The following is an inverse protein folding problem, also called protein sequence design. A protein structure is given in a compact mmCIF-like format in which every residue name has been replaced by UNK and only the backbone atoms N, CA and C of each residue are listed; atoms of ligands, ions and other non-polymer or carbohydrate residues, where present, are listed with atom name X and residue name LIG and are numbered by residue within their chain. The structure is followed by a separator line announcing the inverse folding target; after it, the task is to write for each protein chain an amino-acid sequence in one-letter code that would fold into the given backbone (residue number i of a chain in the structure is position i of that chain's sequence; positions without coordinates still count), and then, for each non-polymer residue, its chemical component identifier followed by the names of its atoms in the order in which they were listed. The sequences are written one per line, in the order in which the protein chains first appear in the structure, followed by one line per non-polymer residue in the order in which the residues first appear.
data_IF_783367334602
#
_entry.id   IF_783367334602
#
_cell.length_a   1.000
_cell.length_b   1.000
_cell.length_c   1.000
_cell.angle_alpha   90.00
_cell.angle_beta   90.00
_cell.angle_gamma   90.00
#
_symmetry.space_group_name_H-M   'P 1'
#
loop_
_entity.id
_entity.type
_entity.pdbx_description
1 polymer ?
#
# COMPACT_ATOMS: atom_id res chain seq x y z
N UNK A 1 40.62 72.09 10.17
CA UNK A 1 40.82 70.91 10.67
C UNK A 1 39.85 69.94 9.51
N UNK A 2 40.68 68.78 9.71
CA UNK A 2 39.95 67.67 8.90
C UNK A 2 40.49 68.34 7.49
N UNK A 3 41.12 67.60 6.72
CA UNK A 3 41.96 66.43 5.47
C UNK A 3 41.41 65.35 5.46
N UNK A 4 40.54 65.43 4.46
CA UNK A 4 40.60 63.62 4.10
C UNK A 4 40.57 63.21 2.56
N UNK A 5 41.87 62.40 2.17
CA UNK A 5 42.52 62.59 1.27
C UNK A 5 41.91 61.86 -0.01
N UNK A 6 42.04 62.13 -1.34
CA UNK A 6 41.05 61.37 -2.07
C UNK A 6 42.36 59.26 -2.19
N UNK A 7 41.26 58.46 -1.86
CA UNK A 7 42.19 57.45 -2.03
C UNK A 7 41.16 56.98 -3.32
N UNK A 8 41.94 56.45 -4.18
CA UNK A 8 42.04 55.38 -5.46
C UNK A 8 41.30 54.57 -5.19
N UNK A 9 40.52 53.83 -6.17
CA UNK A 9 39.70 52.73 -5.78
C UNK A 9 41.12 51.30 -5.65
N UNK A 10 41.41 50.38 -5.01
CA UNK A 10 42.15 49.47 -4.79
C UNK A 10 41.94 48.44 -6.23
N UNK A 11 42.59 48.58 -7.04
CA UNK A 11 42.38 47.28 -8.10
C UNK A 11 42.20 46.47 -7.49
N UNK A 12 41.20 45.13 -7.78
CA UNK A 12 41.29 43.87 -7.24
C UNK A 12 42.59 43.03 -8.02
N UNK A 13 43.11 42.59 -6.51
CA UNK A 13 44.20 41.30 -7.37
C UNK A 13 43.14 40.54 -8.03
N UNK A 14 44.17 40.76 -9.35
CA UNK A 14 43.80 39.68 -10.08
C UNK A 14 44.26 38.08 -9.69
N UNK A 15 43.12 37.59 -9.09
CA UNK A 15 43.02 36.10 -8.52
C UNK A 15 43.39 35.09 -10.07
N UNK A 16 44.54 34.54 -9.63
CA UNK A 16 45.60 33.66 -10.43
C UNK A 16 44.45 32.72 -11.03
N UNK A 17 44.34 32.36 -11.98
CA UNK A 17 43.85 31.53 -12.67
C UNK A 17 44.47 30.35 -13.40
N UNK A 18 44.43 29.15 -13.30
CA UNK A 18 45.19 27.93 -13.54
C UNK A 18 44.07 27.21 -14.52
N UNK A 19 44.91 26.68 -15.16
CA UNK A 19 43.89 25.27 -16.36
C UNK A 19 44.25 23.84 -16.08
N UNK A 20 43.58 22.89 -15.66
CA UNK A 20 43.80 22.07 -15.33
C UNK A 20 43.55 20.38 -16.23
N UNK A 21 44.44 20.03 -17.14
CA UNK A 21 43.39 19.09 -18.25
C UNK A 21 43.84 17.80 -17.79
N UNK A 22 42.52 17.09 -17.72
CA UNK A 22 42.18 15.33 -17.75
C UNK A 22 42.95 14.54 -18.64
N UNK A 23 44.02 14.00 -18.61
CA UNK A 23 44.37 13.37 -19.37
C UNK A 23 44.36 11.72 -19.12
N UNK A 24 42.89 11.35 -18.60
CA UNK A 24 42.72 9.78 -18.39
C UNK A 24 40.89 9.53 -17.76
N UNK A 25 40.46 8.35 -18.00
CA UNK A 25 39.13 8.75 -18.04
C UNK A 25 38.11 8.98 -18.93
N UNK A 26 37.42 9.22 -18.54
CA UNK A 26 36.37 9.43 -20.07
C UNK A 26 35.95 10.84 -20.05
N UNK A 27 36.64 11.35 -18.88
CA UNK A 27 37.14 13.06 -19.20
C UNK A 27 38.42 13.52 -20.09
N UNK A 28 38.73 12.45 -20.70
CA UNK A 28 40.24 12.65 -21.32
C UNK A 28 40.05 13.53 -22.57
N UNK A 29 41.13 15.00 -22.42
CA UNK A 29 40.95 15.85 -23.24
C UNK A 29 40.49 17.04 -22.64
N UNK A 30 39.83 17.21 -21.21
CA UNK A 30 38.87 18.01 -20.98
C UNK A 30 39.89 19.13 -20.36
N UNK A 31 39.30 20.47 -20.45
CA UNK A 31 40.53 21.22 -19.76
C UNK A 31 39.17 22.19 -19.00
N UNK A 32 39.57 21.98 -17.33
CA UNK A 32 38.62 22.29 -16.24
C UNK A 32 39.77 24.13 -15.83
N UNK A 33 39.15 25.25 -16.10
CA UNK A 33 39.63 26.47 -15.42
C UNK A 33 39.12 26.86 -13.88
N UNK A 34 40.34 26.29 -13.12
CA UNK A 34 40.45 26.35 -11.91
C UNK A 34 41.28 27.67 -11.31
N UNK A 35 40.54 28.35 -10.05
CA UNK A 35 40.93 29.41 -9.29
C UNK A 35 42.07 29.39 -8.68
N UNK A 36 43.24 30.35 -7.98
CA UNK A 36 44.13 29.49 -7.27
C UNK A 36 43.38 29.58 -5.99
N UNK A 37 42.52 28.16 -5.63
CA UNK A 37 41.86 27.96 -3.75
C UNK A 37 42.53 26.44 -4.21
N UNK A 38 42.64 25.45 -2.98
CA UNK A 38 42.89 24.47 -2.96
C UNK A 38 41.30 23.80 -3.08
N UNK A 39 41.60 22.36 -4.19
CA UNK A 39 40.74 21.51 -4.50
C UNK A 39 40.61 20.31 -3.96
N UNK A 40 39.43 19.27 -3.60
CA UNK A 40 39.46 18.43 -3.22
C UNK A 40 38.61 17.21 -4.80
N UNK A 41 39.53 16.61 -5.35
CA UNK A 41 39.20 15.82 -6.39
C UNK A 41 38.96 14.49 -6.04
N UNK A 42 37.74 14.08 -6.27
CA UNK A 42 37.10 12.94 -6.11
C UNK A 42 36.58 12.26 -7.49
N UNK A 43 37.86 11.17 -7.30
CA UNK A 43 38.14 9.97 -9.07
C UNK A 43 36.93 8.99 -8.61
N UNK A 44 35.91 8.43 -9.10
CA UNK A 44 35.35 7.34 -8.79
C UNK A 44 34.20 7.02 -10.01
N UNK A 45 34.24 5.95 -10.55
CA UNK A 45 32.75 5.24 -10.83
C UNK A 45 31.58 6.26 -10.79
N UNK A 46 31.21 7.09 -11.87
CA UNK A 46 30.49 8.17 -11.98
C UNK A 46 29.20 7.40 -11.52
N UNK A 47 28.51 8.01 -10.77
CA UNK A 47 27.16 8.48 -10.38
C UNK A 47 25.98 8.47 -11.11
N UNK A 48 25.80 7.46 -11.80
CA UNK A 48 24.49 7.60 -13.18
C UNK A 48 23.58 8.22 -12.59
N UNK A 49 23.56 9.84 -13.19
CA UNK A 49 22.89 10.90 -12.83
C UNK A 49 21.36 10.13 -13.62
N UNK A 50 21.12 9.27 -13.10
CA UNK A 50 19.72 8.58 -13.13
C UNK A 50 18.37 8.86 -12.29
N UNK A 51 18.20 9.88 -12.53
CA UNK A 51 16.63 10.40 -11.83
C UNK A 51 16.27 9.17 -10.86
N UNK A 52 15.74 9.14 -9.31
CA UNK A 52 14.66 8.42 -9.32
C UNK A 52 15.61 6.76 -9.03
N UNK A 53 16.08 7.14 -7.64
CA UNK A 53 16.31 5.51 -7.07
C UNK A 53 17.56 5.20 -6.25
N UNK A 54 18.69 5.75 -6.42
CA UNK A 54 19.43 5.90 -5.49
C UNK A 54 19.75 6.66 -4.16
N UNK A 55 19.30 6.03 -3.05
CA UNK A 55 18.87 6.92 -1.81
C UNK A 55 19.90 7.68 -1.72
N UNK A 56 19.35 8.96 -1.42
CA UNK A 56 20.27 10.14 -1.10
C UNK A 56 21.16 10.28 -0.48
N UNK A 57 22.64 9.74 -0.39
CA UNK A 57 23.56 10.11 0.44
C UNK A 57 23.15 11.92 0.93
N UNK A 58 22.84 11.72 2.07
CA UNK A 58 21.73 13.65 2.72
C UNK A 58 23.38 13.79 2.71
N UNK A 59 23.65 15.05 2.58
CA UNK A 59 24.55 16.01 2.12
C UNK A 59 24.95 16.07 3.10
N UNK A 60 25.40 15.99 4.24
CA UNK A 60 26.02 16.04 5.36
C UNK A 60 26.63 14.75 5.96
N UNK A 61 26.35 13.26 5.23
CA UNK A 61 27.05 12.45 5.61
C UNK A 61 28.54 11.86 4.58
N UNK A 62 28.47 12.63 3.63
CA UNK A 62 30.21 12.32 2.69
C UNK A 62 30.61 13.71 3.49
N UNK A 63 32.15 13.37 3.93
CA UNK A 63 33.05 14.40 4.66
C UNK A 63 33.63 15.50 3.29
N UNK A 64 32.74 14.70 2.38
CA UNK A 64 33.44 15.89 0.87
C UNK A 64 32.54 16.97 1.12
N UNK A 65 30.85 17.23 1.57
CA UNK A 65 30.20 18.11 1.45
C UNK A 65 30.65 19.70 2.69
N UNK A 66 31.92 19.36 3.45
CA UNK A 66 32.26 19.97 3.94
C UNK A 66 33.63 21.22 3.43
N UNK A 67 33.96 20.42 2.13
CA UNK A 67 35.15 20.72 1.29
C UNK A 67 34.36 21.74 0.28
N UNK A 68 34.77 23.59 0.30
CA UNK A 68 34.10 24.59 -0.11
C UNK A 68 34.43 24.35 -2.17
N UNK A 69 35.33 23.40 -2.22
CA UNK A 69 35.93 22.94 -3.70
C UNK A 69 36.00 21.97 -4.03
N UNK A 70 35.26 21.38 -4.21
CA UNK A 70 35.01 19.91 -4.54
C UNK A 70 35.11 19.60 -6.37
N UNK A 71 35.80 18.93 -7.31
CA UNK A 71 35.97 18.63 -8.61
C UNK A 71 35.78 16.98 -8.23
N UNK A 72 34.61 16.68 -9.12
CA UNK A 72 34.25 15.28 -9.08
C UNK A 72 34.20 14.61 -10.74
N UNK A 73 35.96 13.85 -10.98
CA UNK A 73 36.37 13.29 -12.44
C UNK A 73 35.66 12.00 -12.27
N UNK A 74 34.83 10.98 -13.48
CA UNK A 74 34.58 9.96 -13.48
C UNK A 74 35.42 9.04 -13.77
N UNK A 75 35.86 7.89 -13.36
CA UNK A 75 36.81 7.18 -13.80
C UNK A 75 36.43 5.68 -13.54
N UNK A 76 36.50 4.55 -14.85
CA UNK A 76 35.93 3.78 -14.38
C UNK A 76 36.76 2.65 -13.44
N UNK A 77 38.18 3.22 -13.03
CA UNK A 77 38.97 2.13 -12.67
C UNK A 77 38.57 2.75 -10.90
N UNK A 78 38.63 1.84 -10.12
CA UNK A 78 38.84 2.73 -8.61
C UNK A 78 40.35 3.28 -8.76
N UNK A 79 40.10 4.88 -8.09
CA UNK A 79 41.08 5.56 -8.24
C UNK A 79 41.45 6.00 -6.64
N UNK A 80 42.46 6.52 -6.03
CA UNK A 80 42.95 7.44 -4.77
C UNK A 80 42.61 8.82 -5.47
N UNK A 81 41.88 9.03 -4.12
CA UNK A 81 41.50 10.68 -4.30
C UNK A 81 42.24 11.74 -4.02
N UNK A 82 42.49 12.92 -4.28
CA UNK A 82 43.79 13.68 -4.39
C UNK A 82 43.12 15.33 -3.69
N UNK A 83 44.37 15.72 -3.01
CA UNK A 83 44.03 17.19 -2.51
C UNK A 83 44.89 18.04 -3.29
N UNK A 84 44.97 19.14 -4.52
CA UNK A 84 45.49 19.68 -5.15
C UNK A 84 45.66 21.30 -4.17
N UNK A 85 46.45 21.45 -3.95
CA UNK A 85 46.62 22.97 -3.38
C UNK A 85 47.31 24.12 -4.27
N UNK A 86 46.41 24.62 -5.36
CA UNK A 86 46.88 26.04 -5.55
C UNK A 86 46.70 27.28 -4.59
N UNK A 87 46.92 27.28 -3.75
CA UNK A 87 46.52 28.50 -2.99
C UNK A 87 47.87 29.17 -2.51
N UNK A 88 48.97 28.24 -1.97
CA UNK A 88 50.10 28.36 -2.17
C UNK A 88 51.23 27.59 -3.12
N UNK A 89 52.02 28.13 -3.76
CA UNK A 89 52.76 27.09 -4.36
C UNK A 89 54.17 26.46 -3.34
N UNK A 90 54.22 25.21 -3.69
CA UNK A 90 55.11 24.91 -2.71
C UNK A 90 56.87 25.37 -2.76
N UNK A 91 57.27 25.99 -1.35
CA UNK A 91 58.85 26.51 -1.77
C UNK A 91 59.82 24.98 -1.49
N UNK A 92 59.52 23.84 -1.82
CA UNK A 92 60.64 22.84 -1.19
C UNK A 92 60.54 22.24 -2.86
N UNK A 93 60.00 22.63 -4.27
CA UNK A 93 60.24 22.31 -5.20
C UNK A 93 61.60 23.03 -6.29
N UNK A 94 61.43 22.14 -7.30
CA UNK A 94 63.32 22.41 -7.73
C UNK A 94 63.17 23.70 -9.30
N UNK A 95 61.63 24.41 -8.53
CA UNK A 95 61.30 25.70 -9.58
C UNK A 95 60.41 26.06 -9.35
N UNK A 96 60.15 27.24 -9.58
CA UNK A 96 59.14 28.47 -9.25
C UNK A 96 57.58 28.24 -10.57
N UNK A 97 56.72 27.14 -9.81
CA UNK A 97 55.69 26.41 -10.20
C UNK A 97 55.41 25.43 -9.95
N UNK A 98 55.93 24.65 -8.70
CA UNK A 98 55.60 23.82 -8.28
C UNK A 98 54.29 23.79 -7.49
N UNK A 99 53.28 22.96 -7.40
CA UNK A 99 52.28 22.72 -6.74
C UNK A 99 52.14 21.37 -5.86
N UNK A 100 51.60 21.22 -4.26
CA UNK A 100 51.27 20.18 -3.47
C UNK A 100 50.02 19.71 -3.88
N UNK A 101 50.68 18.31 -3.95
CA UNK A 101 49.14 17.37 -4.31
C UNK A 101 49.66 16.40 -2.93
N UNK A 102 48.81 16.44 -2.45
CA UNK A 102 48.10 15.20 -1.27
C UNK A 102 47.24 13.93 -2.60
N UNK A 103 47.87 12.78 -1.74
CA UNK A 103 47.35 11.84 -2.79
C UNK A 103 46.80 10.92 -1.59
N UNK A 104 45.26 10.48 -1.14
CA UNK A 104 44.89 9.87 -0.17
C UNK A 104 43.85 8.19 -0.77
N UNK A 105 45.23 7.60 -0.70
CA UNK A 105 44.66 5.72 -0.94
C UNK A 105 43.73 5.36 0.37
N UNK A 106 43.06 3.86 0.17
CA UNK A 106 42.19 3.51 1.59
C UNK A 106 43.11 3.83 2.59
N UNK A 107 44.30 3.60 2.69
CA UNK A 107 45.05 2.95 4.14
C UNK A 107 46.19 4.21 4.42
N UNK A 108 46.76 5.40 3.41
CA UNK A 108 47.78 5.78 4.02
C UNK A 108 47.28 7.38 2.77
N UNK A 109 47.90 8.51 3.48
CA UNK A 109 47.75 9.90 2.55
C UNK A 109 49.81 10.00 2.61
N UNK A 110 50.00 10.40 1.13
CA UNK A 110 51.72 10.76 0.99
C UNK A 110 51.24 12.20 0.36
N UNK A 111 52.21 13.30 0.26
CA UNK A 111 52.38 14.28 -0.16
C UNK A 111 53.61 14.00 -1.22
N UNK A 112 53.13 14.26 -2.59
CA UNK A 112 53.37 14.47 -3.94
C UNK A 112 53.52 16.01 -4.44
N UNK A 113 54.70 16.33 -5.53
CA UNK A 113 54.62 17.31 -6.07
C UNK A 113 54.25 17.55 -7.25
N UNK A 114 53.84 18.21 -8.47
CA UNK A 114 53.92 18.50 -9.83
C UNK A 114 54.17 20.14 -10.06
N UNK A 115 55.06 20.10 -11.31
CA UNK A 115 55.28 21.52 -11.95
C UNK A 115 54.25 21.78 -12.79
N UNK A 116 54.27 23.26 -13.22
CA UNK A 116 53.32 23.28 -14.16
C UNK A 116 53.75 23.00 -15.33
N UNK A 117 53.23 22.73 -16.25
CA UNK A 117 53.65 22.05 -17.46
C UNK A 117 53.83 20.70 -17.63
N UNK A 118 53.95 20.40 -16.45
CA UNK A 118 54.30 18.72 -16.56
C UNK A 118 52.69 17.88 -16.33
N UNK A 119 53.26 16.82 -16.99
CA UNK A 119 52.24 15.51 -16.46
C UNK A 119 52.61 14.34 -15.62
N UNK A 120 51.45 14.98 -14.46
CA UNK A 120 51.49 14.16 -13.37
C UNK A 120 50.59 12.63 -13.55
N UNK A 121 51.51 11.91 -13.36
CA UNK A 121 51.33 10.35 -13.31
C UNK A 121 51.49 9.38 -12.65
N UNK A 122 50.40 8.97 -12.10
CA UNK A 122 50.14 7.73 -11.20
C UNK A 122 49.25 6.69 -11.28
N UNK A 123 49.76 5.49 -11.78
CA UNK A 123 48.97 4.46 -11.92
C UNK A 123 48.38 5.05 -13.30
N UNK A 124 46.59 5.06 -13.42
CA UNK A 124 45.48 5.42 -14.49
C UNK A 124 45.36 6.91 -14.62
N UNK A 125 46.11 8.01 -13.23
CA UNK A 125 45.38 8.96 -12.94
C UNK A 125 46.62 9.97 -13.53
N UNK A 126 46.31 10.78 -14.60
CA UNK A 126 47.24 11.21 -15.81
C UNK A 126 46.66 12.83 -15.89
N UNK A 127 47.38 13.81 -15.48
CA UNK A 127 46.64 15.24 -15.75
C UNK A 127 47.50 16.44 -15.82
N UNK A 128 47.62 17.34 -16.38
CA UNK A 128 48.84 18.47 -16.44
C UNK A 128 47.85 19.55 -15.56
N UNK A 129 48.56 20.84 -15.64
CA UNK A 129 47.94 21.96 -14.93
C UNK A 129 48.92 23.37 -15.60
N UNK A 130 48.73 24.45 -15.93
CA UNK A 130 49.07 25.13 -16.26
C UNK A 130 48.21 26.67 -15.88
N UNK A 131 48.70 27.83 -15.97
CA UNK A 131 48.35 29.07 -16.04
C UNK A 131 47.41 29.38 -17.13
N UNK A 132 46.17 29.95 -16.92
CA UNK A 132 45.34 29.86 -18.30
C UNK A 132 45.79 30.94 -19.22
N UNK A 133 46.93 31.67 -19.30
CA UNK A 133 47.07 32.43 -20.30
C UNK A 133 48.43 31.92 -21.04
N UNK A 134 49.05 30.91 -20.47
CA UNK A 134 49.76 30.25 -21.33
C UNK A 134 49.51 28.90 -21.98
N UNK A 135 50.20 28.61 -23.44
CA UNK A 135 49.71 27.83 -24.24
C UNK A 135 50.09 26.79 -23.59
N UNK A 136 49.37 25.38 -23.98
CA UNK A 136 50.20 23.83 -23.89
C UNK A 136 51.49 23.42 -24.26
N UNK A 137 52.49 22.90 -23.49
CA UNK A 137 54.06 22.41 -24.56
C UNK A 137 53.46 21.21 -25.82
N UNK A 138 54.06 20.76 -26.54
CA UNK A 138 53.90 19.97 -27.53
C UNK A 138 53.85 18.52 -26.47
N UNK A 139 54.12 18.45 -25.82
CA UNK A 139 54.18 17.05 -24.59
C UNK A 139 52.78 16.65 -23.94
N UNK A 140 52.46 18.16 -24.03
CA UNK A 140 50.53 17.87 -23.35
C UNK A 140 49.56 18.07 -24.32
N UNK A 141 49.92 18.53 -25.19
CA UNK A 141 49.03 18.91 -26.81
C UNK A 141 48.72 17.43 -27.58
N UNK A 142 50.01 16.96 -27.67
CA UNK A 142 50.04 15.71 -28.39
C UNK A 142 49.83 14.02 -27.48
N UNK A 143 49.62 14.57 -26.32
CA UNK A 143 49.22 13.16 -25.53
C UNK A 143 48.69 11.81 -26.23
N UNK A 144 49.59 11.06 -26.09
CA UNK A 144 48.69 9.94 -26.65
C UNK A 144 48.92 9.10 -25.24
N UNK A 145 47.94 8.42 -24.85
CA UNK A 145 47.94 6.92 -24.01
C UNK A 145 49.31 5.88 -24.80
N UNK A 146 50.03 5.45 -23.43
CA UNK A 146 50.97 4.43 -24.33
C UNK A 146 49.77 3.26 -24.57
N UNK A 147 50.10 2.30 -25.49
CA UNK A 147 49.06 1.68 -25.77
C UNK A 147 49.49 0.29 -25.09
N UNK A 148 50.79 0.02 -23.86
CA UNK A 148 51.00 -0.76 -23.07
C UNK A 148 50.19 -0.97 -21.66
N UNK A 149 49.46 -0.25 -21.25
CA UNK A 149 48.85 -0.09 -19.98
C UNK A 149 47.36 -0.55 -19.74
N UNK A 150 47.05 -1.67 -20.91
CA UNK A 150 45.82 -2.00 -20.88
C UNK A 150 46.29 -3.80 -20.94
N UNK A 151 47.28 -3.98 -21.48
CA UNK A 151 47.85 -5.58 -22.05
C UNK A 151 48.94 -5.99 -20.68
N UNK A 152 49.07 -5.18 -20.10
CA UNK A 152 50.19 -5.87 -18.70
C UNK A 152 49.26 -6.29 -17.66
N UNK A 153 48.32 -6.15 -17.32
CA UNK A 153 47.30 -6.98 -16.33
C UNK A 153 46.11 -7.59 -17.01
N UNK A 154 45.96 -7.77 -18.03
CA UNK A 154 45.51 -9.06 -19.46
C UNK A 154 46.23 -10.46 -19.15
N UNK A 155 46.91 -10.58 -19.07
CA UNK A 155 48.03 -11.69 -18.80
C UNK A 155 48.26 -11.84 -17.44
N UNK A 156 47.56 -12.38 -16.44
CA UNK A 156 48.11 -13.05 -15.54
C UNK A 156 47.67 -14.09 -15.94
N UNK A 157 49.14 -15.43 -16.04
CA UNK A 157 48.72 -16.35 -16.31
C UNK A 157 48.03 -17.30 -15.44
N UNK A 158 47.73 -17.96 -15.99
CA UNK A 158 46.90 -19.43 -15.32
C UNK A 158 48.22 -20.19 -14.98
N UNK A 159 48.50 -19.66 -13.56
CA UNK A 159 48.92 -20.94 -12.65
C UNK A 159 48.18 -21.38 -11.32
N UNK A 160 48.28 -22.36 -11.56
CA UNK A 160 47.78 -23.46 -9.98
C UNK A 160 46.34 -23.89 -10.05
N UNK A 161 46.38 -24.61 -10.22
CA UNK A 161 45.31 -25.88 -9.82
C UNK A 161 44.88 -25.34 -8.21
N UNK A 162 43.41 -25.08 -8.08
CA UNK A 162 42.91 -24.58 -6.61
C UNK A 162 41.29 -25.19 -6.44
N UNK A 163 41.44 -26.52 -6.35
CA UNK A 163 39.88 -26.63 -6.01
C UNK A 163 38.76 -26.40 -6.16
N UNK A 164 38.20 -27.03 -7.49
CA UNK A 164 36.61 -26.95 -7.99
C UNK A 164 35.78 -27.44 -7.28
N UNK A 165 35.92 -27.77 -5.92
CA UNK A 165 34.55 -27.86 -5.35
C UNK A 165 33.46 -26.98 -4.18
N UNK A 166 34.73 -25.40 -4.71
CA UNK A 166 33.77 -24.50 -3.93
C UNK A 166 33.79 -23.22 -4.65
N UNK A 167 33.76 -23.39 -5.70
CA UNK A 167 33.07 -22.06 -6.55
C UNK A 167 31.83 -22.52 -6.89
N UNK A 168 31.60 -24.15 -7.54
CA UNK A 168 30.10 -24.46 -7.47
C UNK A 168 28.51 -23.49 -6.85
N UNK A 169 29.30 -23.54 -5.13
CA UNK A 169 28.40 -22.84 -4.17
C UNK A 169 28.35 -21.76 -4.22
N UNK A 170 28.87 -20.84 -4.94
CA UNK A 170 29.06 -19.44 -4.94
C UNK A 170 28.36 -19.03 -6.19
N UNK A 171 28.42 -19.75 -7.32
CA UNK A 171 27.89 -19.52 -8.55
C UNK A 171 26.37 -19.37 -8.37
N UNK A 172 25.97 -20.63 -7.44
CA UNK A 172 24.58 -20.99 -7.10
C UNK A 172 23.57 -20.30 -6.10
N UNK A 173 24.95 -19.56 -5.12
CA UNK A 173 24.19 -18.79 -4.72
C UNK A 173 23.87 -17.33 -4.97
N UNK A 174 24.76 -16.86 -5.92
CA UNK A 174 24.41 -15.63 -6.83
C UNK A 174 22.84 -15.68 -7.94
N UNK A 175 22.93 -17.23 -8.49
CA UNK A 175 21.82 -17.35 -9.09
C UNK A 175 20.67 -17.08 -8.49
N UNK A 176 20.65 -17.68 -7.43
CA UNK A 176 19.67 -17.84 -6.16
C UNK A 176 19.05 -16.23 -5.62
N UNK A 177 20.27 -15.80 -5.52
CA UNK A 177 20.05 -14.17 -5.06
C UNK A 177 19.45 -13.38 -6.04
N UNK A 178 19.77 -13.97 -7.77
CA UNK A 178 19.17 -13.04 -9.02
C UNK A 178 17.77 -13.41 -9.26
N UNK A 179 17.58 -14.88 -8.68
CA UNK A 179 15.70 -15.05 -8.80
C UNK A 179 15.30 -14.34 -7.81
N UNK A 180 15.92 -14.53 -6.69
CA UNK A 180 14.93 -13.24 -5.44
C UNK A 180 15.06 -12.39 -5.16
N UNK A 181 16.31 -11.08 -6.55
CA UNK A 181 15.89 -10.10 -6.99
C UNK A 181 14.81 -9.71 -7.88
N UNK A 182 14.76 -10.52 -8.47
CA UNK A 182 13.90 -10.51 -9.79
C UNK A 182 12.53 -10.99 -9.15
N UNK A 183 12.08 -12.29 -8.72
CA UNK A 183 11.02 -12.25 -7.65
C UNK A 183 10.44 -11.05 -7.04
N UNK A 184 10.57 -10.27 -6.03
CA UNK A 184 10.87 -9.33 -5.40
C UNK A 184 10.38 -7.97 -6.12
N UNK A 185 11.15 -8.09 -7.39
CA UNK A 185 11.03 -7.23 -8.08
C UNK A 185 9.56 -7.10 -8.91
N UNK A 186 9.39 -8.48 -8.85
CA UNK A 186 7.62 -9.00 -10.10
C UNK A 186 6.93 -8.73 -8.47
N UNK A 187 7.08 -8.73 -7.56
CA UNK A 187 6.31 -8.59 -6.28
C UNK A 187 6.00 -7.10 -5.98
N UNK A 188 7.25 -6.15 -5.78
CA UNK A 188 6.94 -5.05 -6.17
C UNK A 188 6.52 -4.21 -7.12
N UNK A 189 6.34 -4.37 -8.39
CA UNK A 189 5.97 -3.94 -9.20
C UNK A 189 4.17 -4.07 -9.47
N UNK A 190 3.64 -5.51 -9.40
CA UNK A 190 2.38 -5.84 -9.15
C UNK A 190 1.56 -5.33 -7.99
N UNK A 191 2.43 -4.84 -6.58
CA UNK A 191 1.87 -3.98 -5.51
C UNK A 191 1.79 -2.43 -6.04
N UNK A 192 2.63 -1.80 -6.73
CA UNK A 192 2.85 -0.59 -7.11
C UNK A 192 1.52 -0.17 -8.54
N UNK A 193 1.35 -0.98 -9.35
CA UNK A 193 0.40 -0.82 -10.18
C UNK A 193 -1.00 -0.97 -9.88
N UNK A 194 -1.12 -1.93 -8.96
CA UNK A 194 -2.64 -2.12 -8.03
C UNK A 194 -2.84 -0.61 -7.17
N UNK A 195 -1.84 -0.30 -6.75
CA UNK A 195 -1.60 0.75 -5.84
C UNK A 195 -2.41 2.23 -6.28
N UNK A 196 -1.85 2.91 -7.66
CA UNK A 196 -2.31 3.58 -8.82
C UNK A 196 -3.89 2.94 -9.09
N UNK A 197 -4.35 1.40 -9.46
CA UNK A 197 -5.46 1.49 -10.15
C UNK A 197 -6.74 1.70 -8.89
N UNK A 198 -6.20 1.27 -7.14
CA UNK A 198 -6.73 1.74 -6.34
C UNK A 198 -7.05 3.54 -5.94
N UNK A 199 -6.24 3.86 -6.56
CA UNK A 199 -6.24 5.73 -6.53
C UNK A 199 -7.18 6.38 -7.44
N UNK A 200 -6.91 5.57 -9.06
CA UNK A 200 -7.97 5.92 -9.95
C UNK A 200 -9.60 5.60 -9.60
N UNK A 201 -9.56 4.03 -9.09
CA UNK A 201 -11.14 3.98 -8.85
C UNK A 201 -11.63 4.75 -7.50
N UNK A 202 -10.64 5.14 -6.56
CA UNK A 202 -10.93 6.37 -5.02
C UNK A 202 -11.97 7.33 -6.50
N UNK A 203 -10.18 7.86 -6.77
CA UNK A 203 -11.08 9.32 -7.80
C UNK A 203 -11.73 9.33 -8.92
N UNK A 204 -12.62 8.21 -9.10
CA UNK A 204 -13.68 7.67 -10.11
C UNK A 204 -14.72 7.38 -9.35
N UNK A 205 -14.64 7.00 -8.36
CA UNK A 205 -16.31 6.44 -7.10
C UNK A 205 -16.08 7.77 -6.33
N UNK A 206 -15.56 8.80 -6.74
CA UNK A 206 -16.04 10.08 -5.73
C UNK A 206 -16.77 10.54 -6.02
N UNK A 207 -17.69 11.25 -4.84
CA UNK A 207 -19.32 11.43 -4.87
C UNK A 207 -20.28 10.43 -4.76
N UNK A 208 -19.88 9.19 -4.63
CA UNK A 208 -20.83 8.32 -4.81
C UNK A 208 -21.94 8.64 -3.24
N UNK A 209 -23.53 7.98 -3.60
CA UNK A 209 -24.11 8.48 -2.57
C UNK A 209 -24.11 7.97 -1.52
N UNK A 210 -23.45 7.14 -1.35
CA UNK A 210 -23.28 6.20 0.04
C UNK A 210 -21.91 5.73 0.24
N UNK A 211 -21.24 5.36 1.63
CA UNK A 211 -20.19 4.70 1.92
C UNK A 211 -19.50 3.23 0.59
N UNK A 212 -18.47 3.25 0.02
CA UNK A 212 -18.35 2.14 -0.67
C UNK A 212 -16.84 2.01 -0.19
N UNK A 213 -16.69 0.16 -0.09
CA UNK A 213 -15.45 0.07 0.37
C UNK A 213 -15.05 -1.11 -1.04
N UNK A 214 -13.29 -1.18 -0.77
CA UNK A 214 -12.51 -1.52 -2.15
C UNK A 214 -12.20 -2.91 -1.00
N UNK A 215 -12.06 -3.72 -1.85
CA UNK A 215 -10.83 -5.14 -1.17
C UNK A 215 -10.39 -5.40 -2.71
N UNK A 216 -9.48 -6.26 -2.26
CA UNK A 216 -8.71 -7.25 -2.97
C UNK A 216 -8.91 -8.72 -3.04
N UNK A 217 -9.60 -9.63 -4.13
CA UNK A 217 -9.80 -10.63 -3.99
C UNK A 217 -8.68 -11.51 -3.27
N UNK A 218 -9.02 -12.82 -2.65
CA UNK A 218 -7.57 -13.49 -2.54
C UNK A 218 -7.27 -14.65 -3.16
N UNK A 219 -7.86 -15.09 -3.81
CA UNK A 219 -7.17 -16.12 -5.19
C UNK A 219 -7.23 -15.06 -6.34
N UNK A 220 -7.66 -14.38 -6.66
CA UNK A 220 -7.59 -13.94 -8.09
C UNK A 220 -7.06 -11.88 -7.69
N UNK A 221 -6.51 -11.68 -8.74
CA UNK A 221 -6.03 -10.24 -9.10
C UNK A 221 -7.34 -9.45 -9.00
N UNK A 222 -8.65 -9.44 -8.80
CA UNK A 222 -9.66 -8.83 -9.13
C UNK A 222 -10.22 -7.81 -7.67
N UNK A 223 -10.67 -6.94 -7.82
CA UNK A 223 -11.03 -6.08 -7.31
C UNK A 223 -11.95 -6.02 -7.09
N UNK A 224 -12.71 -5.85 -5.73
CA UNK A 224 -14.35 -6.10 -5.39
C UNK A 224 -14.10 -4.85 -4.85
N UNK A 225 -15.58 -4.60 -5.16
CA UNK A 225 -16.07 -3.14 -4.61
C UNK A 225 -17.45 -3.37 -3.98
N UNK A 226 -17.23 -3.09 -2.67
CA UNK A 226 -18.73 -3.32 -1.66
C UNK A 226 -19.49 -2.15 -1.48
N UNK A 227 -21.05 -2.41 -2.21
CA UNK A 227 -21.85 -1.25 -1.83
C UNK A 227 -22.64 -2.04 -0.79
N UNK A 228 -22.75 -1.10 0.15
CA UNK A 228 -24.15 -1.10 1.12
C UNK A 228 -25.29 -0.82 0.75
N UNK A 229 -25.39 -0.10 -0.32
CA UNK A 229 -26.76 0.43 -0.40
C UNK A 229 -26.80 0.05 -2.51
N UNK A 230 -28.41 -0.39 -2.95
CA UNK A 230 -28.33 -0.26 -4.33
C UNK A 230 -28.28 0.76 -4.53
N UNK A 231 -28.37 2.19 -4.82
CA UNK A 231 -28.06 3.21 -5.70
C UNK A 231 -26.76 3.40 -5.47
N UNK A 232 -25.68 3.21 -4.61
CA UNK A 232 -24.02 3.41 -4.41
C UNK A 232 -23.78 1.70 -5.59
N UNK A 233 -24.45 0.52 -5.81
CA UNK A 233 -23.99 -0.03 -6.41
C UNK A 233 -23.65 0.73 -7.80
N UNK A 234 -25.17 1.00 -8.24
CA UNK A 234 -25.16 1.67 -9.54
C UNK A 234 -24.50 2.49 -9.80
N UNK A 235 -24.71 3.65 -8.75
CA UNK A 235 -22.98 4.16 -9.12
C UNK A 235 -21.96 3.83 -9.79
N UNK A 236 -21.42 2.64 -8.78
CA UNK A 236 -20.14 1.95 -9.04
C UNK A 236 -20.28 1.31 -10.65
N UNK A 237 -20.92 0.86 -11.17
CA UNK A 237 -21.38 0.02 -12.26
C UNK A 237 -21.31 1.57 -12.98
N UNK A 238 -21.82 3.16 -13.14
CA UNK A 238 -21.75 3.48 -13.97
C UNK A 238 -20.59 3.94 -14.31
N UNK A 239 -19.76 4.56 -13.13
CA UNK A 239 -18.37 4.79 -12.97
C UNK A 239 -17.42 3.97 -13.38
N UNK A 240 -17.28 3.01 -13.79
CA UNK A 240 -16.42 1.55 -14.26
C UNK A 240 -16.83 1.38 -15.54
N UNK A 241 -18.55 1.93 -15.89
CA UNK A 241 -18.39 1.85 -17.64
C UNK A 241 -17.67 2.52 -18.25
N UNK A 242 -17.91 3.88 -17.60
CA UNK A 242 -17.05 5.25 -17.94
C UNK A 242 -15.61 5.44 -18.22
N UNK A 243 -14.57 4.52 -17.03
CA UNK A 243 -13.42 4.21 -16.68
C UNK A 243 -13.09 3.03 -18.48
N UNK A 244 -13.76 2.15 -18.73
CA UNK A 244 -13.72 1.09 -19.46
C UNK A 244 -12.84 -0.07 -18.91
N UNK A 245 -13.07 0.64 -17.46
CA UNK A 245 -12.09 -1.21 -16.48
C UNK A 245 -12.78 -2.57 -16.79
N UNK A 246 -13.50 -2.95 -17.49
CA UNK A 246 -14.34 -3.88 -17.08
C UNK A 246 -13.85 -5.39 -16.63
N UNK A 247 -12.32 -5.85 -16.58
CA UNK A 247 -11.29 -6.95 -16.78
C UNK A 247 -11.49 -7.32 -15.23
N UNK A 248 -10.93 -5.98 -14.34
CA UNK A 248 -10.45 -6.76 -13.05
C UNK A 248 -10.85 -5.85 -11.69
N UNK A 249 -11.93 -5.46 -12.09
CA UNK A 249 -13.05 -5.04 -10.86
C UNK A 249 -14.51 -5.32 -11.17
N UNK A 250 -15.20 -5.96 -9.94
CA UNK A 250 -16.26 -6.65 -9.47
C UNK A 250 -16.95 -5.70 -8.93
N UNK A 251 -18.20 -4.89 -9.18
CA UNK A 251 -19.11 -4.38 -8.18
C UNK A 251 -19.86 -5.46 -7.17
N UNK A 252 -20.21 -5.28 -6.00
CA UNK A 252 -20.77 -6.45 -5.37
C UNK A 252 -21.63 -5.57 -4.43
N UNK A 253 -23.33 -5.66 -4.43
CA UNK A 253 -24.06 -5.23 -3.72
C UNK A 253 -24.08 -6.22 -2.27
N UNK A 254 -23.35 -5.66 -1.16
CA UNK A 254 -23.25 -6.34 0.01
C UNK A 254 -24.55 -7.46 0.51
N UNK A 255 -25.89 -6.74 0.70
CA UNK A 255 -27.07 -7.33 1.13
C UNK A 255 -27.62 -8.44 0.25
N UNK A 256 -27.26 -8.21 -1.04
CA UNK A 256 -27.91 -9.67 -1.79
C UNK A 256 -27.04 -10.32 -1.88
N UNK A 257 -25.53 -10.56 -1.39
CA UNK A 257 -24.29 -11.30 -1.30
C UNK A 257 -24.29 -12.16 -0.31
N UNK A 258 -24.74 -11.40 0.25
CA UNK A 258 -25.14 -11.74 1.70
C UNK A 258 -26.32 -12.95 1.97
N UNK A 259 -27.37 -12.38 1.66
CA UNK A 259 -28.88 -13.55 1.46
C UNK A 259 -28.06 -14.66 0.76
N UNK A 260 -27.67 -14.49 -0.46
CA UNK A 260 -27.23 -15.23 -1.55
C UNK A 260 -26.37 -16.48 -0.85
N UNK A 261 -25.37 -15.77 -0.32
CA UNK A 261 -24.60 -16.50 0.55
C UNK A 261 -24.81 -17.80 2.16
N UNK A 262 -26.13 -16.39 2.53
CA UNK A 262 -26.56 -17.38 3.40
C UNK A 262 -27.17 -18.49 3.23
N UNK A 263 -28.26 -18.41 2.46
CA UNK A 263 -29.18 -19.60 2.04
C UNK A 263 -28.38 -20.81 0.94
N UNK A 264 -27.35 -20.28 0.31
CA UNK A 264 -26.19 -21.51 -0.12
C UNK A 264 -25.87 -22.06 0.85
N UNK A 265 -25.89 -21.46 1.75
CA UNK A 265 -24.82 -22.27 3.00
C UNK A 265 -25.86 -23.13 3.67
N UNK A 266 -27.35 -22.69 4.06
CA UNK A 266 -28.41 -23.29 5.01
C UNK A 266 -28.39 -24.69 3.86
N UNK A 267 -28.90 -24.78 2.09
CA UNK A 267 -29.15 -25.26 1.28
C UNK A 267 -27.97 -26.33 1.16
N UNK A 268 -26.75 -26.16 1.84
CA UNK A 268 -25.31 -26.96 1.85
C UNK A 268 -25.51 -28.02 3.59
N UNK A 269 -26.21 -27.74 4.06
CA UNK A 269 -27.21 -28.06 5.29
C UNK A 269 -26.31 -27.93 7.14
N UNK A 270 -25.56 -26.52 6.56
CA UNK A 270 -25.08 -25.68 7.62
C UNK A 270 -26.22 -25.44 8.97
N UNK A 271 -25.79 -24.89 10.03
CA UNK A 271 -26.84 -24.49 10.92
C UNK A 271 -26.96 -22.77 11.07
N UNK A 272 -27.02 -22.38 9.40
CA UNK A 272 -26.65 -20.81 9.51
C UNK A 272 -27.82 -20.02 9.86
N UNK A 273 -27.48 -18.83 10.61
CA UNK A 273 -28.29 -17.98 10.96
C UNK A 273 -28.29 -16.51 10.33
N UNK A 274 -27.21 -15.93 10.30
CA UNK A 274 -26.56 -14.95 9.55
C UNK A 274 -25.23 -14.64 9.20
N UNK A 275 -24.68 -13.69 8.14
CA UNK A 275 -23.83 -13.73 8.07
C UNK A 275 -23.40 -12.25 8.39
N UNK A 276 -22.64 -11.89 9.24
CA UNK A 276 -21.98 -10.38 9.75
C UNK A 276 -21.21 -10.04 8.82
N UNK A 277 -21.24 -8.83 8.05
CA UNK A 277 -20.11 -8.30 7.33
C UNK A 277 -19.93 -6.64 7.96
N UNK A 278 -19.76 -6.21 9.15
CA UNK A 278 -19.35 -5.62 9.40
C UNK A 278 -18.01 -5.05 9.57
N UNK A 279 -17.11 -5.95 9.40
CA UNK A 279 -15.57 -5.91 8.57
C UNK A 279 -15.60 -7.07 7.71
N UNK A 280 -15.68 -6.66 5.79
CA UNK A 280 -15.64 -7.45 5.27
C UNK A 280 -14.37 -8.48 4.80
N UNK A 281 -13.89 -8.04 5.04
CA UNK A 281 -11.86 -8.83 5.50
C UNK A 281 -12.48 -10.30 6.38
N UNK A 282 -12.80 -9.70 7.53
CA UNK A 282 -12.88 -10.67 8.42
C UNK A 282 -14.48 -11.01 8.67
N UNK A 283 -15.36 -11.50 8.35
CA UNK A 283 -17.25 -11.58 8.42
C UNK A 283 -17.16 -12.81 9.61
N UNK A 284 -18.53 -12.53 9.81
CA UNK A 284 -18.56 -13.38 11.10
C UNK A 284 -19.58 -14.58 11.02
N UNK A 285 -19.55 -15.97 10.73
CA UNK A 285 -20.93 -16.51 10.66
C UNK A 285 -21.65 -16.85 12.09
N UNK A 286 -22.84 -16.16 12.14
CA UNK A 286 -23.57 -16.78 13.01
C UNK A 286 -23.95 -18.39 12.92
N UNK A 287 -23.86 -19.13 13.64
CA UNK A 287 -24.65 -20.58 13.63
C UNK A 287 -25.86 -20.65 14.69
N UNK A 288 -26.80 -21.47 15.04
CA UNK A 288 -27.90 -21.46 15.96
C UNK A 288 -27.40 -22.73 16.55
N UNK A 289 -26.52 -23.69 16.14
CA UNK A 289 -26.07 -24.94 16.64
C UNK A 289 -24.34 -25.31 16.22
N UNK A 290 -23.63 -25.43 17.56
CA UNK A 290 -22.32 -25.66 17.45
C UNK A 290 -22.20 -26.74 16.57
N UNK A 291 -20.91 -26.75 15.72
CA UNK A 291 -20.54 -27.90 14.85
C UNK A 291 -18.96 -28.57 15.28
N UNK A 292 -18.84 -29.87 15.07
CA UNK A 292 -17.29 -30.38 14.90
C UNK A 292 -16.87 -29.59 14.54
N UNK A 293 -15.52 -29.76 15.17
CA UNK A 293 -14.12 -29.14 14.41
C UNK A 293 -14.08 -29.77 12.93
N UNK A 294 -14.14 -30.41 12.56
CA UNK A 294 -14.19 -31.11 11.16
C UNK A 294 -15.28 -30.39 10.20
N UNK A 295 -16.46 -30.26 10.93
CA UNK A 295 -17.39 -29.48 10.42
C UNK A 295 -17.41 -28.13 10.08
N UNK A 296 -16.64 -27.59 11.44
CA UNK A 296 -16.06 -25.95 11.28
C UNK A 296 -15.43 -25.41 10.08
N UNK A 297 -14.35 -26.27 9.86
CA UNK A 297 -12.85 -26.51 9.01
C UNK A 297 -14.18 -26.66 7.63
N UNK A 298 -15.16 -27.24 7.38
CA UNK A 298 -15.30 -27.33 5.91
C UNK A 298 -16.32 -26.41 5.62
N UNK A 299 -17.14 -25.95 6.73
CA UNK A 299 -17.78 -24.82 6.94
C UNK A 299 -17.01 -23.48 6.48
N UNK A 300 -15.85 -23.34 7.09
CA UNK A 300 -14.90 -22.05 6.83
C UNK A 300 -14.33 -22.12 5.44
N UNK A 301 -14.17 -23.58 5.19
CA UNK A 301 -13.36 -23.26 3.64
C UNK A 301 -14.57 -23.26 2.42
N UNK A 302 -16.04 -23.59 2.81
CA UNK A 302 -16.69 -23.07 1.96
C UNK A 302 -17.07 -22.37 1.59
N UNK A 303 -17.40 -21.42 2.91
CA UNK A 303 -17.49 -19.53 3.29
C UNK A 303 -16.41 -19.13 2.45
N UNK A 304 -15.74 -19.43 2.76
CA UNK A 304 -14.11 -18.56 2.49
C UNK A 304 -14.58 -18.78 0.53
N UNK A 305 -14.60 -19.99 -0.12
CA UNK A 305 -14.58 -19.96 -1.70
C UNK A 305 -16.10 -19.17 -1.86
N UNK A 306 -16.93 -18.93 -1.20
CA UNK A 306 -18.35 -17.80 -1.23
C UNK A 306 -18.13 -16.87 -1.16
N UNK A 307 -17.01 -16.35 -0.78
CA UNK A 307 -16.48 -14.92 0.23
C UNK A 307 -15.33 -14.31 -0.61
N UNK A 308 -15.13 -13.98 -1.90
CA UNK A 308 -13.55 -13.74 -2.38
C UNK A 308 -12.68 -12.88 -1.98
N UNK A 309 -13.48 -12.20 -1.41
CA UNK A 309 -12.96 -10.52 -0.20
C UNK A 309 -12.87 -11.02 0.82
N UNK A 310 -13.07 -12.26 1.75
CA UNK A 310 -12.47 -12.50 2.93
C UNK A 310 -10.94 -12.61 3.44
N UNK A 311 -10.55 -13.07 4.32
CA UNK A 311 -9.11 -13.39 4.73
C UNK A 311 -9.30 -14.62 5.61
N UNK A 312 -9.83 -14.22 6.61
CA UNK A 312 -10.51 -15.26 7.38
C UNK A 312 -12.11 -15.15 7.37
N UNK A 313 -12.65 -16.32 8.38
CA UNK A 313 -14.10 -15.93 8.88
C UNK A 313 -14.35 -16.77 10.18
N UNK A 314 -14.85 -16.02 11.15
CA UNK A 314 -14.89 -16.35 12.55
C UNK A 314 -16.18 -16.88 12.50
N UNK A 315 -16.49 -17.78 13.44
CA UNK A 315 -17.58 -18.64 13.88
C UNK A 315 -18.31 -18.03 15.23
N UNK A 316 -19.65 -17.33 15.35
CA UNK A 316 -20.22 -17.21 16.49
C UNK A 316 -21.47 -18.00 16.55
N UNK A 317 -21.86 -18.60 17.90
CA UNK A 317 -22.99 -19.41 18.30
C UNK A 317 -23.75 -18.76 18.74
N UNK A 318 -25.23 -18.55 18.56
CA UNK A 318 -26.40 -18.18 18.95
C UNK A 318 -27.42 -18.94 18.68
N UNK A 319 -28.02 -19.76 20.34
CA UNK A 319 -28.82 -20.55 19.81
C UNK A 319 -30.24 -20.11 19.48
N UNK A 320 -31.00 -20.80 19.17
CA UNK A 320 -32.65 -20.69 18.76
C UNK A 320 -33.29 -20.16 19.71
N UNK A 321 -32.87 -20.54 21.53
CA UNK A 321 -33.83 -19.57 22.02
C UNK A 321 -33.33 -18.45 22.40
N UNK A 322 -32.22 -18.40 22.78
CA UNK A 322 -31.13 -16.71 22.87
C UNK A 322 -32.26 -16.09 21.15
N UNK A 323 -32.19 -16.28 20.74
CA UNK A 323 -32.76 -15.46 19.68
C UNK A 323 -34.10 -15.29 20.13
N UNK A 324 -34.71 -16.03 20.15
CA UNK A 324 -36.06 -16.06 20.65
C UNK A 324 -36.09 -14.68 22.17
N UNK A 325 -35.04 -15.25 23.07
CA UNK A 325 -35.48 -14.36 24.15
C UNK A 325 -35.09 -13.09 23.99
N UNK A 326 -33.94 -12.56 23.35
CA UNK A 326 -33.90 -11.21 22.86
C UNK A 326 -35.16 -10.67 22.03
N UNK A 327 -36.21 -11.51 20.87
CA UNK A 327 -36.89 -10.83 20.16
C UNK A 327 -38.40 -10.70 21.00
N UNK A 328 -38.44 -11.62 21.85
CA UNK A 328 -39.28 -11.27 22.87
C UNK A 328 -39.22 -9.99 23.62
N UNK A 329 -37.71 -10.02 24.47
CA UNK A 329 -37.39 -8.87 25.57
C UNK A 329 -37.28 -7.48 24.72
N UNK A 330 -36.92 -7.59 23.34
CA UNK A 330 -37.51 -6.35 22.52
C UNK A 330 -39.01 -6.15 22.28
N UNK A 331 -39.96 -7.01 22.21
CA UNK A 331 -41.58 -6.65 22.15
C UNK A 331 -41.86 -6.25 23.99
N UNK A 332 -41.29 -6.76 24.67
CA UNK A 332 -41.63 -6.84 26.30
C UNK A 332 -41.21 -5.02 26.53
N UNK A 333 -40.05 -4.77 26.05
CA UNK A 333 -39.81 -3.48 26.16
C UNK A 333 -40.79 -2.63 25.78
N UNK A 334 -41.01 -2.33 24.71
CA UNK A 334 -42.30 -1.68 23.56
C UNK A 334 -43.66 -2.15 24.22
N UNK A 335 -43.71 -2.75 25.47
CA UNK A 335 -45.17 -3.32 26.20
C UNK A 335 -46.18 -3.67 24.79
N UNK A 336 -45.74 -4.43 23.85
CA UNK A 336 -46.27 -5.08 22.87
C UNK A 336 -47.26 -6.89 23.35
N UNK A 337 -48.03 -6.95 22.81
CA UNK A 337 -48.70 -8.11 23.13
C UNK A 337 -48.38 -9.04 21.90
N UNK A 338 -47.70 -10.02 21.98
CA UNK A 338 -47.40 -11.26 21.03
C UNK A 338 -48.52 -12.76 21.39
N UNK A 339 -48.39 -13.45 20.49
CA UNK A 339 -48.80 -15.18 20.45
C UNK A 339 -47.02 -15.65 19.77
N UNK A 340 -46.62 -16.19 20.94
CA UNK A 340 -45.48 -17.16 19.82
C UNK A 340 -45.99 -18.65 19.12
N UNK A 341 -45.51 -18.97 18.01
CA UNK A 341 -45.79 -20.31 17.49
C UNK A 341 -44.71 -20.60 17.42
N UNK A 342 -44.65 -21.75 17.32
CA UNK A 342 -43.16 -22.87 17.57
C UNK A 342 -43.05 -23.48 16.68
N UNK A 343 -42.13 -23.99 15.65
CA UNK A 343 -42.25 -25.13 14.69
C UNK A 343 -40.41 -24.97 14.59
N UNK A 344 -40.54 -26.38 13.48
CA UNK A 344 -39.28 -27.29 14.04
C UNK A 344 -37.89 -26.11 13.67
N UNK A 345 -38.21 -25.48 12.51
CA UNK A 345 -37.14 -24.49 11.78
C UNK A 345 -37.32 -23.51 12.52
N UNK A 346 -38.27 -22.95 13.67
CA UNK A 346 -37.88 -21.87 14.34
C UNK A 346 -39.17 -20.95 15.16
N UNK A 347 -39.68 -19.60 15.28
CA UNK A 347 -40.60 -19.09 15.95
C UNK A 347 -41.11 -18.02 15.35
N UNK A 348 -42.38 -17.51 15.08
CA UNK A 348 -43.05 -16.91 14.72
C UNK A 348 -43.98 -16.26 15.85
N UNK A 349 -43.70 -14.84 15.94
CA UNK A 349 -44.25 -13.97 17.07
C UNK A 349 -45.29 -13.24 16.31
N UNK A 350 -46.49 -13.74 16.75
CA UNK A 350 -47.70 -12.76 15.98
C UNK A 350 -47.89 -11.99 16.91
N UNK A 351 -47.84 -10.67 16.50
CA UNK A 351 -48.98 -9.37 17.12
C UNK A 351 -50.19 -9.38 16.77
N UNK A 352 -50.78 -9.20 18.05
CA UNK A 352 -52.21 -8.54 17.35
C UNK A 352 -52.63 -7.81 18.19
N UNK A 353 -52.77 -6.55 17.90
CA UNK A 353 -52.74 -5.66 19.09
C UNK A 353 -53.36 -4.18 18.06
N UNK A 354 -54.29 -3.51 19.08
CA UNK A 354 -54.72 -2.12 18.12
C UNK A 354 -53.12 -1.00 18.41
N UNK A 355 -52.20 -1.10 17.79
CA UNK A 355 -50.86 -0.24 17.99
C UNK A 355 -51.33 1.02 17.51
N UNK A 356 -50.46 1.88 18.59
CA UNK A 356 -50.41 3.43 17.65
C UNK A 356 -49.44 3.32 16.71
N UNK A 357 -49.62 4.78 15.90
CA UNK A 357 -48.17 4.97 15.05
C UNK A 357 -47.34 4.80 15.29
N UNK A 358 -46.83 5.45 16.66
CA UNK A 358 -45.79 5.38 17.08
C UNK A 358 -45.19 4.27 17.59
N UNK A 359 -45.98 3.52 18.18
CA UNK A 359 -45.76 1.88 18.66
C UNK A 359 -45.70 1.01 17.32
N UNK A 360 -46.52 1.34 16.37
CA UNK A 360 -46.19 0.90 14.70
C UNK A 360 -44.65 1.06 14.22
N UNK A 361 -44.14 2.52 14.36
CA UNK A 361 -42.80 2.94 13.97
C UNK A 361 -41.96 2.33 14.50
N UNK A 362 -42.03 1.89 16.38
CA UNK A 362 -41.13 1.82 17.17
C UNK A 362 -40.88 0.30 16.64
N UNK A 363 -41.95 -0.36 16.49
CA UNK A 363 -42.18 -2.20 16.43
C UNK A 363 -41.15 -2.10 14.74
N UNK A 364 -41.84 -1.71 13.85
CA UNK A 364 -41.10 -1.32 12.58
C UNK A 364 -39.36 -1.28 12.64
N UNK A 365 -39.19 0.05 12.99
CA UNK A 365 -37.88 0.14 13.55
C UNK A 365 -36.59 -0.95 14.50
N UNK A 366 -37.80 -1.74 15.28
CA UNK A 366 -37.23 -3.21 15.88
C UNK A 366 -36.88 -3.98 15.14
N UNK A 367 -38.14 -4.51 14.45
CA UNK A 367 -37.94 -5.97 13.65
C UNK A 367 -37.16 -5.50 12.31
N UNK A 368 -36.92 -4.33 11.72
CA UNK A 368 -36.18 -3.66 10.81
C UNK A 368 -34.62 -4.19 11.16
N UNK A 369 -34.11 -3.81 12.19
CA UNK A 369 -33.08 -4.20 12.81
C UNK A 369 -32.55 -5.47 13.23
N UNK A 370 -33.52 -6.16 14.02
CA UNK A 370 -33.41 -7.26 14.52
C UNK A 370 -33.01 -8.64 13.27
N UNK A 371 -34.13 -8.36 12.08
CA UNK A 371 -34.08 -8.73 10.47
C UNK A 371 -32.24 -8.12 10.11
N UNK A 372 -32.24 -7.14 10.07
CA UNK A 372 -30.65 -7.05 10.20
C UNK A 372 -29.44 -7.93 10.40
N UNK A 373 -29.90 -7.56 11.87
CA UNK A 373 -28.43 -8.44 12.27
C UNK A 373 -28.93 -10.10 12.47
N UNK A 374 -30.00 -10.81 12.19
CA UNK A 374 -30.59 -11.87 12.69
C UNK A 374 -30.97 -12.42 11.28
N UNK A 375 -31.45 -12.07 10.31
CA UNK A 375 -31.98 -12.26 9.47
C UNK A 375 -33.51 -13.14 9.87
N UNK A 376 -34.59 -13.62 9.28
CA UNK A 376 -35.70 -14.24 8.97
C UNK A 376 -36.09 -15.25 8.93
N UNK A 377 -35.19 -16.14 9.12
CA UNK A 377 -34.94 -17.87 9.19
C UNK A 377 -35.35 -18.23 10.23
N UNK A 378 -34.85 -18.01 11.92
CA UNK A 378 -35.23 -18.47 12.59
C UNK A 378 -36.00 -17.64 13.42
N UNK A 379 -36.37 -16.25 13.41
CA UNK A 379 -37.60 -15.89 14.14
C UNK A 379 -38.32 -14.95 13.20
N UNK A 380 -39.73 -15.46 13.04
CA UNK A 380 -40.53 -14.01 12.19
C UNK A 380 -41.43 -13.31 12.46
N UNK A 381 -41.44 -12.42 12.35
CA UNK A 381 -42.49 -11.14 13.06
C UNK A 381 -43.96 -11.65 12.16
N UNK A 382 -44.83 -11.42 12.53
CA UNK A 382 -46.29 -11.00 11.78
C UNK A 382 -46.94 -9.75 12.51
N UNK A 383 -47.14 -8.63 12.23
CA UNK A 383 -48.16 -7.87 12.16
C UNK A 383 -49.52 -8.49 12.10
N UNK A 384 -50.57 -7.91 12.87
CA UNK A 384 -51.72 -8.06 12.15
C UNK A 384 -52.59 -7.12 13.35
N UNK A 385 -52.75 -6.07 12.68
CA UNK A 385 -53.38 -4.37 12.65
C UNK A 385 -54.91 -5.02 13.34
N UNK A 386 -55.53 -5.69 13.95
CA UNK A 386 -56.50 -6.04 14.35
C UNK A 386 -57.62 -5.10 14.20
N UNK A 387 -58.35 -4.43 13.39
CA UNK A 387 -59.47 -3.58 13.41
C UNK A 387 -60.58 -4.62 14.64
N UNK A 388 -60.99 -3.83 15.92
CA UNK A 388 -61.56 -4.60 16.91
C UNK A 388 -63.03 -4.50 16.19
N UNK A 389 -63.51 -5.56 15.43
CA UNK A 389 -64.89 -5.80 14.79
C UNK A 389 -65.96 -5.86 15.93
N UNK A 390 -65.49 -5.50 17.26
CA UNK A 390 -66.37 -5.62 18.17
C UNK A 390 -66.56 -4.57 19.07
N UNK A 391 -65.87 -3.36 18.28
CA UNK A 391 -66.06 -1.99 18.81
C UNK A 391 -67.37 -1.69 19.04
N UNK A 392 -67.62 -0.89 20.37
CA UNK A 392 -69.24 -0.28 20.10
C UNK A 392 -70.19 -1.76 19.88
N UNK A 393 -69.49 -3.02 20.53
CA UNK A 393 -70.61 -4.54 20.55
C UNK A 393 -70.85 -4.71 22.11
N UNK A 394 -71.95 -4.28 22.48
CA UNK A 394 -71.85 -5.39 23.87
C UNK A 394 -71.84 -7.09 23.45
N UNK A 395 -71.09 -7.44 24.45
CA UNK A 395 -71.19 -9.00 24.44
C UNK A 395 -71.19 -9.80 25.88
N UNK A 396 -71.41 -11.10 25.96
CA UNK A 396 -71.60 -11.56 26.96
C UNK A 396 -70.69 -13.32 26.63
N UNK A 397 -69.45 -13.46 27.83
CA UNK A 397 -68.58 -14.18 27.87
C UNK A 397 -69.44 -15.42 28.29
N UNK A 398 -69.68 -16.47 27.60
CA UNK A 398 -70.40 -17.90 28.29
C UNK A 398 -69.64 -18.65 28.09
N UNK A 399 -69.42 -19.84 28.75
CA UNK A 399 -68.76 -21.07 28.26
C UNK A 399 -69.16 -21.74 26.98
N UNK A 400 -70.65 -21.63 26.46
CA UNK A 400 -71.27 -22.03 25.50
C UNK A 400 -71.29 -21.17 24.57
N UNK A 401 -70.56 -19.73 24.33
CA UNK A 401 -69.81 -19.04 23.41
C UNK A 401 -70.41 -17.69 23.51
N UNK A 402 -69.91 -16.63 22.53
CA UNK A 402 -70.15 -14.86 22.47
C UNK A 402 -71.32 -14.83 22.00
N UNK A 403 -72.40 -13.77 23.02
CA UNK A 403 -73.63 -13.49 22.16
C UNK A 403 -73.12 -11.77 22.00
N UNK A 404 -73.52 -11.47 20.99
CA UNK A 404 -73.63 -9.86 20.44
C UNK A 404 -74.62 -9.46 20.64
N UNK A 405 -74.93 -8.51 21.64
CA UNK A 405 -76.03 -7.83 21.74
C UNK A 405 -76.14 -6.42 20.97
N UNK A 406 -77.08 -6.42 19.95
CA UNK A 406 -77.80 -5.09 19.49
C UNK A 406 -78.95 -5.62 20.41
N UNK A 407 -79.03 -4.07 20.19
CA UNK A 407 -81.17 -3.77 21.37
C UNK A 407 -82.29 -4.38 20.32
N UNK A 408 -81.98 -4.77 18.99
CA UNK A 408 -83.05 -5.43 18.44
C UNK A 408 -82.55 -6.58 17.56
N UNK A 409 -81.69 -7.33 17.85
CA UNK A 409 -80.88 -8.34 16.69
C UNK A 409 -79.86 -8.95 17.57
N UNK A 410 -80.13 -10.87 18.19
CA UNK A 410 -79.02 -11.28 18.36
C UNK A 410 -78.18 -12.81 17.37
N UNK A 411 -76.84 -12.01 17.67
CA UNK A 411 -75.98 -12.94 16.71
C UNK A 411 -75.27 -13.93 17.48
N UNK A 412 -75.16 -15.78 17.23
CA UNK A 412 -74.94 -16.39 18.03
C UNK A 412 -73.49 -17.16 16.63
N UNK A 413 -72.49 -16.63 16.83
CA UNK A 413 -71.12 -17.12 16.37
C UNK A 413 -71.18 -18.78 16.14
N UNK A 414 -70.84 -19.32 15.20
CA UNK A 414 -71.09 -21.05 15.40
C UNK A 414 -69.76 -20.88 16.03
N UNK A 415 -69.52 -22.00 16.91
CA UNK A 415 -68.47 -22.63 17.21
C UNK A 415 -68.17 -23.76 16.40
N UNK A 416 -66.58 -23.51 16.13
CA UNK A 416 -65.54 -23.77 15.12
C UNK A 416 -66.14 -26.11 14.94
N UNK A 417 -66.58 -26.16 16.18
CA UNK A 417 -67.43 -27.59 16.57
C UNK A 417 -68.26 -28.39 15.68
N UNK A 418 -69.10 -27.05 15.35
CA UNK A 418 -70.46 -27.32 14.76
C UNK A 418 -70.32 -27.35 12.93
N UNK A 419 -69.38 -27.40 12.45
CA UNK A 419 -69.05 -27.67 11.00
C UNK A 419 -69.36 -28.66 10.67
N UNK A 420 -69.10 -30.14 11.10
CA UNK A 420 -68.93 -31.62 10.78
C UNK A 420 -70.30 -32.47 11.37
N UNK A 421 -71.16 -31.75 11.35
CA UNK A 421 -72.85 -31.99 11.72
C UNK A 421 -73.43 -32.89 10.27
#
# INVERSE_FOLDING_TARGET
MNEITEAMPVVPETKKSYTLKVLFGPMFGCELNLPADDYFIIINQGIAIDDAGSAAISSGEHAAAYTHNTLYIPCDRPSPNLILRLSAPAEDGEGPGSFRIEVQDENNSFPTTINENEIFTREHIRFALKRSEDEWPESVRNFALPPNVDAEFNAQETIAEFNAKKHHTLIVGAAILLVLIITAAVIWYKKLESDRQVLNLNEALAGAPAAIDIYRGRENSTIYVLASKYQALEWVKEALFKLGENNNVTPLWLVQHQKATVEALIKSGYPVVQIDYGKPQHPVIILWQDLSPIQREQLTSLALKKIPFALDIQVFIKSKQQLLQDARQGLDRMHIHYRQITSPSGYALVIRDALSDNALSALQRFINDFNRQWGTHIINFSINLNENWLENKSYLDSSNGYLFLNPRHWYFPLKQGDING
#
